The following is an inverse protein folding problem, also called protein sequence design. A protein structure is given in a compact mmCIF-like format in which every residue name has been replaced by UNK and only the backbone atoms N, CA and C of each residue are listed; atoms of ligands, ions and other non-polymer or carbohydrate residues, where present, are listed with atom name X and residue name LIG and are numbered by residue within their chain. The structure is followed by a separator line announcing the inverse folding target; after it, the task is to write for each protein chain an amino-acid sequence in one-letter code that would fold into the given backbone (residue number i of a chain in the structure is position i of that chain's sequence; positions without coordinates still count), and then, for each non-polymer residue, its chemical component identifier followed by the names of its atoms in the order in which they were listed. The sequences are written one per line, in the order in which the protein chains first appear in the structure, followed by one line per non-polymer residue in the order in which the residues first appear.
data_IF_216897550292
#
_entry.id   IF_216897550292
#
_cell.length_a   1.000
_cell.length_b   1.000
_cell.length_c   1.000
_cell.angle_alpha   90.00
_cell.angle_beta   90.00
_cell.angle_gamma   90.00
#
_symmetry.space_group_name_H-M   'P 1'
#
loop_
_entity.id
_entity.type
_entity.pdbx_description
1 polymer ?
#
# COMPACT_ATOMS: atom_id res chain seq x y z
N UNK A 1 -28.31 21.17 12.46
CA UNK A 1 -27.61 19.74 13.59
C UNK A 1 -26.45 20.18 14.02
N UNK A 2 -26.36 20.08 15.56
CA UNK A 2 -25.39 19.93 16.39
C UNK A 2 -24.24 18.91 16.18
N UNK A 3 -23.32 19.20 15.75
CA UNK A 3 -22.08 17.81 15.20
C UNK A 3 -21.73 17.57 16.26
N UNK A 4 -21.99 15.80 16.51
CA UNK A 4 -21.53 15.31 17.54
C UNK A 4 -19.66 14.90 17.62
N UNK A 5 -19.59 14.79 18.80
CA UNK A 5 -17.94 14.06 18.93
C UNK A 5 -17.29 13.25 18.37
N UNK A 6 -18.50 12.01 18.11
CA UNK A 6 -18.65 11.27 17.24
C UNK A 6 -18.07 11.47 15.96
N UNK A 7 -18.90 12.71 15.11
CA UNK A 7 -19.13 13.09 14.11
C UNK A 7 -17.64 13.68 13.42
N UNK A 8 -17.01 14.66 14.64
CA UNK A 8 -15.98 15.30 14.70
C UNK A 8 -14.85 14.42 14.26
N UNK A 9 -15.09 13.53 15.41
CA UNK A 9 -13.80 12.39 15.53
C UNK A 9 -13.72 11.79 14.18
N UNK A 10 -14.56 11.06 13.12
CA UNK A 10 -14.71 10.16 12.13
C UNK A 10 -14.29 11.04 11.17
N UNK A 11 -14.79 12.50 11.12
CA UNK A 11 -14.16 12.98 10.25
C UNK A 11 -12.60 13.33 10.50
N UNK A 12 -12.25 13.44 11.61
CA UNK A 12 -10.51 13.45 11.56
C UNK A 12 -9.16 12.67 11.27
N UNK A 13 -10.53 11.32 11.53
CA UNK A 13 -9.79 10.06 11.37
C UNK A 13 -9.95 9.88 9.85
N UNK A 14 -10.47 10.08 9.48
CA UNK A 14 -11.03 10.05 7.36
C UNK A 14 -9.64 11.25 7.10
N UNK A 15 -9.64 12.16 7.70
CA UNK A 15 -8.71 13.35 7.17
C UNK A 15 -7.10 12.91 7.69
N UNK A 16 -6.88 12.33 8.35
CA UNK A 16 -5.90 11.59 8.93
C UNK A 16 -5.21 9.96 7.75
N UNK A 17 -6.48 9.84 7.32
CA UNK A 17 -6.03 8.35 6.22
C UNK A 17 -5.92 9.01 5.02
N UNK A 18 -6.43 10.27 4.31
CA UNK A 18 -6.31 11.20 3.63
C UNK A 18 -4.49 11.84 3.71
N UNK A 19 -4.06 11.47 4.61
CA UNK A 19 -2.42 12.77 5.07
C UNK A 19 -2.82 14.18 5.31
N UNK A 20 -4.08 14.35 5.12
CA UNK A 20 -4.17 15.96 5.39
C UNK A 20 -4.34 16.29 6.98
N UNK A 21 -3.21 16.24 7.42
CA UNK A 21 -3.11 15.74 9.10
C UNK A 21 -3.23 17.37 10.03
N UNK A 22 -3.28 18.45 9.15
CA UNK A 22 -3.64 19.58 9.05
C UNK A 22 -5.35 19.85 9.39
N UNK A 23 -6.35 19.24 8.77
CA UNK A 23 -7.45 19.15 8.94
C UNK A 23 -7.79 18.24 9.91
N UNK A 24 -6.95 16.80 9.72
CA UNK A 24 -7.64 15.75 10.81
C UNK A 24 -7.48 16.61 12.68
N UNK A 25 -6.36 17.36 12.63
CA UNK A 25 -6.15 17.94 13.48
C UNK A 25 -7.10 19.25 14.20
N UNK A 26 -7.64 19.39 13.20
CA UNK A 26 -9.19 20.70 13.15
C UNK A 26 -9.99 19.67 13.57
N UNK A 27 -10.54 18.98 13.30
CA UNK A 27 -11.46 17.76 13.30
C UNK A 27 -11.27 17.31 14.68
N UNK A 28 -9.90 16.94 14.68
CA UNK A 28 -9.98 16.16 16.40
C UNK A 28 -10.02 17.62 17.57
N UNK A 29 -9.54 18.36 17.53
CA UNK A 29 -9.56 19.50 18.54
C UNK A 29 -11.11 19.64 18.81
N UNK A 30 -11.61 19.85 17.26
CA UNK A 30 -13.14 20.15 17.55
C UNK A 30 -13.83 19.17 18.18
N UNK A 31 -13.91 17.18 18.00
CA UNK A 31 -14.12 16.43 18.63
C UNK A 31 -13.56 16.36 20.58
N UNK A 32 -12.49 16.63 20.38
CA UNK A 32 -12.23 16.74 21.82
C UNK A 32 -13.09 17.98 22.72
N UNK A 33 -13.22 18.61 22.24
CA UNK A 33 -14.21 20.40 23.17
C UNK A 33 -15.34 19.71 23.05
N UNK A 34 -15.95 18.97 22.31
CA UNK A 34 -17.29 17.56 22.59
C UNK A 34 -17.32 17.05 23.25
N UNK A 35 -16.57 16.16 23.56
CA UNK A 35 -16.18 15.44 24.48
C UNK A 35 -15.92 15.82 25.59
N UNK A 36 -14.81 16.45 26.15
CA UNK A 36 -14.77 17.48 27.39
C UNK A 36 -15.98 17.68 28.35
N UNK A 37 -16.63 18.47 27.22
CA UNK A 37 -18.35 19.30 27.65
C UNK A 37 -19.30 18.01 27.70
N UNK A 38 -19.31 17.11 27.49
CA UNK A 38 -20.09 15.75 27.99
C UNK A 38 -18.69 14.94 29.03
N UNK A 39 -18.22 15.18 29.40
CA UNK A 39 -17.73 14.06 30.48
C UNK A 39 -17.22 12.72 29.56
N UNK A 40 -16.91 12.58 28.42
CA UNK A 40 -16.40 11.52 28.06
C UNK A 40 -15.53 11.21 27.83
N UNK A 41 -15.47 10.26 29.09
CA UNK A 41 -14.01 9.75 29.15
C UNK A 41 -13.24 8.75 27.71
N UNK A 42 -14.20 7.76 27.63
CA UNK A 42 -13.79 6.87 26.26
C UNK A 42 -13.62 7.77 25.24
N UNK A 43 -14.72 9.03 24.74
CA UNK A 43 -14.24 9.33 23.62
C UNK A 43 -12.83 10.13 23.99
N UNK A 44 -12.55 10.70 24.51
CA UNK A 44 -11.15 11.29 24.84
C UNK A 44 -10.26 10.60 25.26
N UNK A 45 -9.76 9.21 25.11
CA UNK A 45 -9.02 8.40 25.01
C UNK A 45 -8.80 7.90 23.49
N UNK A 46 -10.21 7.56 22.64
CA UNK A 46 -9.72 7.62 21.33
C UNK A 46 -9.31 8.74 20.77
N UNK A 47 -9.62 10.37 20.98
CA UNK A 47 -9.39 11.47 20.33
C UNK A 47 -8.20 11.40 20.74
N UNK A 48 -7.10 10.82 22.03
CA UNK A 48 -5.70 11.62 22.23
C UNK A 48 -4.96 10.04 21.67
N UNK A 49 -5.51 8.98 21.31
CA UNK A 49 -4.77 7.97 20.93
C UNK A 49 -4.63 8.66 18.96
N UNK A 50 -5.83 8.56 18.60
CA UNK A 50 -6.05 9.33 16.98
C UNK A 50 -4.70 10.80 17.12
N UNK A 51 -4.96 12.09 18.20
CA UNK A 51 -3.78 13.09 18.32
C UNK A 51 -2.14 12.28 18.72
N UNK A 52 -2.05 11.12 19.27
CA UNK A 52 -0.90 10.35 19.35
C UNK A 52 -0.50 10.32 18.08
N UNK A 53 -1.16 9.69 17.26
CA UNK A 53 -1.30 8.84 15.63
C UNK A 53 -0.25 10.18 14.67
N UNK A 54 -1.09 10.95 14.86
CA UNK A 54 -0.84 12.64 13.92
C UNK A 54 0.67 13.25 13.92
N UNK A 55 0.96 13.08 16.02
CA UNK A 55 2.25 13.69 16.42
C UNK A 55 3.23 12.21 16.06
N UNK A 56 2.97 11.58 16.37
CA UNK A 56 3.90 10.68 15.86
C UNK A 56 4.80 10.87 15.00
N UNK A 57 6.28 11.08 15.00
CA UNK A 57 6.76 11.52 13.61
C UNK A 57 6.26 10.01 12.72
N UNK A 58 5.76 10.60 11.43
CA UNK A 58 5.35 9.54 10.65
C UNK A 58 6.98 8.72 10.81
N UNK A 59 7.45 7.51 11.05
CA UNK A 59 8.45 6.99 10.60
C UNK A 59 7.92 6.98 8.95
N UNK A 60 8.91 7.84 8.63
CA UNK A 60 8.93 8.11 6.50
C UNK A 60 8.61 6.50 6.21
N UNK A 61 7.19 5.76 6.12
CA UNK A 61 6.69 5.55 4.64
C UNK A 61 7.21 6.75 3.99
N UNK A 62 7.99 7.18 3.29
CA UNK A 62 8.50 7.99 2.27
C UNK A 62 7.16 8.60 1.82
N UNK A 63 6.78 9.76 1.98
CA UNK A 63 5.81 10.67 1.87
C UNK A 63 6.05 10.83 0.16
N UNK A 64 5.83 10.26 -0.53
CA UNK A 64 6.31 11.00 -1.77
C UNK A 64 6.26 10.01 -3.14
N UNK A 65 6.03 8.40 -3.21
CA UNK A 65 5.61 7.85 -4.39
C UNK A 65 4.15 7.16 -3.56
N UNK A 66 3.35 8.35 -4.10
CA UNK A 66 1.80 7.44 -3.98
C UNK A 66 1.61 6.78 -5.56
N UNK A 67 0.76 6.18 -4.95
CA UNK A 67 0.10 5.20 -6.49
C UNK A 67 -0.31 6.33 -7.37
N UNK A 68 0.12 7.62 -7.12
CA UNK A 68 -0.32 8.73 -8.37
C UNK A 68 0.76 8.61 -9.06
N UNK A 69 0.27 8.67 -10.52
CA UNK A 69 1.47 9.32 -11.72
C UNK A 69 1.15 8.05 -12.96
N UNK A 70 1.41 8.21 -13.86
CA UNK A 70 1.24 8.13 -15.25
C UNK A 70 0.96 6.55 -14.80
N UNK A 71 0.10 5.87 -14.79
CA UNK A 71 -0.36 4.47 -14.73
C UNK A 71 0.04 3.48 -16.42
N UNK A 72 0.77 2.72 -16.58
CA UNK A 72 1.15 2.06 -17.55
C UNK A 72 -0.09 0.76 -17.53
N UNK A 73 -0.43 0.55 -18.39
CA UNK A 73 -0.95 -1.05 -18.19
C UNK A 73 0.09 -2.38 -18.11
N UNK A 74 -0.29 -3.81 -17.01
CA UNK A 74 0.58 -4.52 -16.92
C UNK A 74 1.13 -4.83 -18.06
N UNK A 75 2.18 -5.12 -18.49
CA UNK A 75 2.37 -5.77 -19.52
C UNK A 75 1.94 -7.08 -19.32
N UNK A 76 1.80 -8.50 -20.65
CA UNK A 76 1.70 -9.78 -20.58
C UNK A 76 2.89 -10.35 -19.50
N UNK A 77 2.81 -10.47 -18.53
CA UNK A 77 4.22 -11.76 -18.10
C UNK A 77 4.06 -13.05 -18.39
N UNK A 78 5.21 -13.78 -18.52
CA UNK A 78 5.78 -15.27 -18.46
C UNK A 78 4.64 -16.28 -17.33
N UNK A 79 4.37 -17.24 -17.96
CA UNK A 79 3.87 -18.48 -17.19
C UNK A 79 4.70 -18.91 -16.00
N UNK A 80 6.01 -18.93 -16.30
CA UNK A 80 7.24 -19.56 -15.86
C UNK A 80 8.05 -18.56 -15.79
N UNK A 81 9.24 -19.28 -14.64
CA UNK A 81 10.51 -18.43 -14.82
C UNK A 81 11.25 -18.63 -16.26
N UNK A 82 10.83 -19.16 -17.13
CA UNK A 82 12.02 -19.19 -17.88
C UNK A 82 11.35 -18.65 -19.04
N UNK A 83 10.02 -18.37 -19.02
CA UNK A 83 9.57 -16.83 -20.35
C UNK A 83 9.23 -16.08 -19.53
N UNK A 84 9.44 -15.28 -18.25
CA UNK A 84 9.40 -14.48 -17.49
C UNK A 84 9.76 -13.11 -18.30
N UNK A 85 8.85 -12.43 -18.32
CA UNK A 85 9.25 -10.97 -19.22
C UNK A 85 9.87 -10.12 -18.71
N UNK A 86 10.87 -8.88 -19.11
CA UNK A 86 11.40 -8.25 -18.23
C UNK A 86 10.42 -7.19 -17.85
N UNK A 87 10.48 -6.46 -16.98
CA UNK A 87 9.54 -5.79 -16.03
C UNK A 87 10.72 -4.49 -15.62
N UNK A 88 10.12 -2.67 -16.00
CA UNK A 88 10.97 -2.12 -15.22
C UNK A 88 10.35 -1.45 -13.88
N UNK A 89 10.90 -0.51 -12.90
CA UNK A 89 10.47 0.17 -11.92
C UNK A 89 9.12 1.20 -12.79
N UNK A 90 8.22 1.07 -12.13
CA UNK A 90 6.83 2.05 -12.63
C UNK A 90 5.80 1.71 -12.10
N UNK A 91 4.82 2.42 -11.88
CA UNK A 91 3.20 2.35 -11.87
C UNK A 91 2.43 1.67 -12.52
N UNK A 92 2.36 0.28 -12.43
CA UNK A 92 1.21 -0.33 -13.45
C UNK A 92 -0.29 -0.79 -13.10
N UNK A 93 -1.25 -1.31 -13.68
CA UNK A 93 -2.34 -0.83 -13.75
C UNK A 93 -3.04 -2.49 -14.24
N UNK A 94 -3.50 -3.47 -13.91
CA UNK A 94 -4.14 -4.94 -14.50
C UNK A 94 -5.43 -3.99 -15.15
N UNK A 95 -5.23 -4.65 -16.58
CA UNK A 95 -6.93 -3.90 -17.57
C UNK A 95 -7.48 -5.00 -17.43
N UNK A 96 -6.82 -6.35 -17.00
CA UNK A 96 -7.86 -7.53 -16.94
C UNK A 96 -7.31 -7.96 -15.14
N UNK A 97 -8.57 -9.25 -15.24
CA UNK A 97 -7.84 -10.36 -14.08
C UNK A 97 -6.32 -11.61 -14.46
N UNK A 98 -5.55 -11.57 -13.62
CA UNK A 98 -4.35 -11.99 -13.61
C UNK A 98 -4.86 -13.22 -12.66
N UNK A 99 -5.81 -14.19 -13.37
CA UNK A 99 -6.01 -15.55 -12.47
C UNK A 99 -4.93 -16.72 -11.89
N UNK A 100 -4.30 -16.55 -12.91
CA UNK A 100 -2.67 -17.10 -12.84
C UNK A 100 -1.77 -16.50 -12.36
N UNK A 101 -0.83 -16.54 -11.58
CA UNK A 101 0.95 -16.12 -11.43
C UNK A 101 1.29 -15.55 -12.66
N UNK A 102 1.16 -14.69 -13.03
CA UNK A 102 2.35 -14.09 -14.06
C UNK A 102 3.89 -13.57 -13.70
N UNK A 103 4.83 -14.00 -14.24
CA UNK A 103 6.44 -13.71 -13.98
C UNK A 103 6.74 -12.59 -14.74
N UNK A 104 7.42 -12.10 -14.20
CA UNK A 104 8.27 -10.66 -14.86
C UNK A 104 10.01 -11.11 -13.78
N UNK A 105 10.90 -10.54 -15.01
CA UNK A 105 12.21 -10.58 -14.38
C UNK A 105 12.59 -8.87 -14.38
N UNK A 106 13.52 -8.89 -13.35
CA UNK A 106 14.40 -7.41 -13.67
C UNK A 106 15.63 -7.88 -13.10
N UNK A 107 16.56 -6.88 -13.30
CA UNK A 107 18.18 -6.71 -12.52
C UNK A 107 18.38 -5.78 -11.23
N UNK A 108 18.64 -6.54 -10.24
CA UNK A 108 18.67 -6.11 -9.07
C UNK A 108 20.69 -6.01 -9.29
N UNK A 109 21.25 -4.90 -9.05
CA UNK A 109 22.63 -4.77 -8.33
C UNK A 109 22.49 -5.08 -6.24
N UNK A 110 23.73 -5.70 -6.12
CA UNK A 110 24.29 -5.71 -4.76
C UNK A 110 23.96 -4.38 -3.71
N UNK A 111 23.14 -4.27 -3.09
CA UNK A 111 22.39 -4.10 -1.77
C UNK A 111 21.01 -2.69 -2.72
N UNK A 112 20.93 -3.53 -3.36
CA UNK A 112 19.79 -2.60 -4.41
C UNK A 112 18.73 -3.35 -3.26
N UNK A 113 17.48 -2.52 -2.81
CA UNK A 113 16.39 -2.66 -2.67
C UNK A 113 14.90 -3.10 -3.72
N UNK A 114 14.50 -3.58 -3.64
CA UNK A 114 13.17 -3.88 -4.56
C UNK A 114 12.30 -4.00 -3.69
N UNK A 115 10.90 -2.76 -3.80
CA UNK A 115 10.10 -2.35 -3.73
C UNK A 115 8.86 -2.90 -4.37
N UNK A 116 7.59 -3.34 -3.91
CA UNK A 116 6.27 -3.58 -4.92
C UNK A 116 5.65 -3.44 -3.15
N UNK A 117 4.83 -2.44 -3.55
CA UNK A 117 4.19 -1.60 -2.87
C UNK A 117 2.66 -1.77 -4.50
N UNK A 118 1.74 -2.37 -3.79
CA UNK A 118 0.30 -2.80 -4.55
C UNK A 118 -1.29 -2.39 -3.76
N UNK A 119 -2.34 -2.40 -4.79
CA UNK A 119 -3.61 -2.45 -4.01
C UNK A 119 -4.66 -2.53 -5.01
N UNK A 120 -5.60 -2.99 -4.05
CA UNK A 120 -6.52 -3.49 -5.29
C UNK A 120 -7.93 -2.73 -5.15
N UNK A 121 -8.36 -2.86 -5.81
CA UNK A 121 -9.67 -1.53 -6.24
C UNK A 121 -10.77 -1.95 -4.89
N UNK A 122 -11.64 -1.38 -4.30
CA UNK A 122 -12.79 -0.93 -3.38
C UNK A 122 -14.31 -1.36 -3.70
N UNK A 123 -14.18 -3.12 -3.87
CA UNK A 123 -15.00 -4.16 -4.33
C UNK A 123 -14.94 -5.28 -3.20
N UNK A 124 -16.18 -5.93 -3.49
CA UNK A 124 -16.20 -7.02 -2.49
C UNK A 124 -15.15 -8.31 -2.82
N UNK A 125 -14.68 -8.28 -1.49
CA UNK A 125 -13.43 -9.27 -1.57
C UNK A 125 -12.66 -9.73 -2.91
N UNK A 126 -11.87 -8.22 -2.81
CA UNK A 126 -10.55 -8.49 -3.94
C UNK A 126 -9.42 -9.11 -3.66
N UNK A 127 -8.57 -9.55 -4.19
CA UNK A 127 -7.47 -10.03 -3.71
C UNK A 127 -6.65 -9.91 -5.14
N UNK A 128 -5.15 -9.97 -4.35
CA UNK A 128 -4.35 -9.88 -4.82
C UNK A 128 -2.81 -10.31 -4.34
N UNK A 129 -1.80 -10.66 -5.39
CA UNK A 129 -0.66 -11.42 -4.70
C UNK A 129 0.76 -10.83 -5.27
N UNK A 130 1.88 -10.97 -4.78
CA UNK A 130 2.80 -10.58 -4.59
C UNK A 130 4.04 -11.58 -4.48
N UNK A 131 5.20 -11.99 -5.17
CA UNK A 131 6.07 -13.13 -4.29
C UNK A 131 7.45 -12.57 -5.06
N UNK A 132 8.88 -12.15 -4.85
CA UNK A 132 9.67 -12.16 -4.70
C UNK A 132 10.66 -13.24 -5.11
N UNK A 133 11.61 -13.64 -5.90
CA UNK A 133 12.10 -15.12 -5.90
C UNK A 133 13.91 -14.37 -5.91
N UNK A 134 15.04 -15.55 -6.01
CA UNK A 134 15.73 -15.36 -6.41
C UNK A 134 16.51 -15.65 -7.74
N UNK A 135 17.75 -15.60 -8.21
CA UNK A 135 17.94 -16.27 -9.51
C UNK A 135 17.62 -17.68 -9.83
N UNK A 136 17.43 -18.16 -9.04
CA UNK A 136 16.97 -19.80 -9.15
C UNK A 136 15.87 -19.91 -8.80
N UNK A 137 14.83 -19.37 -8.63
CA UNK A 137 13.56 -19.35 -8.33
C UNK A 137 12.92 -19.58 -6.68
N UNK A 138 13.80 -19.22 -6.21
CA UNK A 138 13.49 -19.71 -4.25
C UNK A 138 13.11 -18.09 -3.75
N UNK A 139 12.16 -18.39 -2.97
CA UNK A 139 11.10 -17.25 -2.93
C UNK A 139 11.90 -16.47 -1.53
N UNK A 140 11.72 -15.74 -1.73
CA UNK A 140 12.54 -14.57 -0.67
C UNK A 140 11.76 -13.76 -0.08
N UNK A 141 10.51 -13.06 -0.61
CA UNK A 141 9.52 -12.75 -0.20
C UNK A 141 8.00 -13.04 -0.74
N UNK A 142 6.72 -12.94 -0.38
CA UNK A 142 5.67 -12.56 -0.29
C UNK A 142 4.57 -11.83 0.68
N UNK A 143 3.83 -11.16 0.00
CA UNK A 143 2.67 -10.23 0.08
C UNK A 143 1.60 -10.55 -0.70
N UNK A 144 0.14 -10.38 0.46
CA UNK A 144 -1.06 -10.36 0.15
C UNK A 144 -2.09 -9.58 0.55
N UNK A 145 -2.76 -9.34 -0.69
CA UNK A 145 -4.50 -9.16 -0.05
C UNK A 145 -5.28 -9.96 -0.09
N UNK A 146 -5.99 -9.67 0.90
CA UNK A 146 -7.36 -10.73 0.63
C UNK A 146 -8.33 -10.00 1.31
N UNK A 147 -9.75 -9.54 1.15
CA UNK A 147 -11.20 -9.07 1.39
C UNK A 147 -10.70 -7.96 2.52
N UNK A 148 -10.10 -7.09 1.43
CA UNK A 148 -9.96 -5.21 2.12
C UNK A 148 -10.14 -3.95 0.89
N UNK A 149 -11.21 -3.43 1.31
CA UNK A 149 -11.32 -2.47 0.48
C UNK A 149 -10.09 -1.16 0.55
N UNK A 150 -9.56 -1.13 -0.45
CA UNK A 150 -8.58 -0.19 -0.81
C UNK A 150 -6.59 -0.56 -0.45
N UNK A 151 -7.47 -0.84 0.69
CA UNK A 151 -5.62 -1.60 1.40
C UNK A 151 -4.30 -1.52 0.38
N UNK A 152 -3.76 -1.01 0.68
CA UNK A 152 -1.79 -0.89 0.30
C UNK A 152 -1.00 -2.03 1.14
N UNK A 153 -0.68 -2.61 0.17
CA UNK A 153 0.31 -3.29 0.78
C UNK A 153 1.62 -3.88 0.18
N UNK A 154 2.97 -3.62 0.89
CA UNK A 154 4.23 -3.85 0.33
C UNK A 154 4.99 -4.86 0.89
N UNK A 155 5.80 -5.46 -0.52
CA UNK A 155 6.28 -6.37 -0.24
C UNK A 155 7.96 -5.69 -0.90
N UNK A 156 8.88 -5.82 -0.03
CA UNK A 156 10.25 -5.22 0.13
C UNK A 156 11.52 -6.09 0.48
N UNK A 157 12.69 -6.32 -0.54
CA UNK A 157 13.60 -7.32 -0.18
C UNK A 157 15.08 -6.73 -0.84
N UNK A 158 15.91 -6.51 -0.13
CA UNK A 158 17.32 -6.13 -0.44
C UNK A 158 18.00 -7.04 -0.94
N UNK A 159 18.71 -7.09 -2.33
CA UNK A 159 19.57 -7.60 -2.86
C UNK A 159 20.85 -7.70 -2.05
N UNK A 160 21.65 -9.58 -1.85
CA UNK A 160 22.72 -9.47 -1.35
C UNK A 160 23.59 -10.02 -2.59
N UNK A 161 23.62 -10.40 -3.68
CA UNK A 161 24.44 -10.08 -4.68
C UNK A 161 23.76 -9.10 -6.21
N UNK A 162 24.50 -9.17 -7.36
CA UNK A 162 24.35 -8.85 -8.30
C UNK A 162 23.58 -9.79 -9.34
N UNK A 163 22.23 -10.21 -9.88
CA UNK A 163 21.66 -11.21 -10.40
C UNK A 163 20.22 -10.51 -11.03
N UNK A 164 20.07 -11.42 -11.75
CA UNK A 164 18.67 -11.15 -12.10
C UNK A 164 17.62 -11.70 -10.89
N UNK A 165 16.39 -11.38 -10.66
CA UNK A 165 15.29 -11.57 -9.78
C UNK A 165 13.92 -11.78 -10.50
N UNK A 166 13.17 -12.47 -9.94
CA UNK A 166 11.96 -12.83 -10.47
C UNK A 166 10.99 -12.15 -9.32
N UNK A 167 9.99 -11.72 -10.46
CA UNK A 167 8.85 -11.40 -9.23
C UNK A 167 7.36 -12.36 -10.32
N UNK A 168 6.24 -12.64 -9.22
CA UNK A 168 5.31 -13.35 -9.26
C UNK A 168 4.27 -12.48 -9.14
N UNK A 169 3.16 -12.13 -10.21
CA UNK A 169 2.04 -11.07 -9.40
C UNK A 169 0.90 -11.90 -10.14
N UNK A 170 -0.41 -12.01 -9.10
CA UNK A 170 -1.72 -12.42 -9.26
C UNK A 170 -2.74 -11.52 -8.85
N UNK A 171 -4.39 -10.99 -9.37
CA UNK A 171 -5.13 -10.06 -9.29
C UNK A 171 -6.11 -10.70 -9.42
N UNK A 172 -7.42 -10.82 -8.56
CA UNK A 172 -8.97 -11.62 -8.87
C UNK A 172 -9.74 -10.14 -9.79
N UNK A 173 -9.06 -9.10 -9.60
CA UNK A 173 -9.65 -7.67 -9.96
C UNK A 173 -9.01 -7.09 -11.04
N UNK A 174 -9.51 -6.28 -12.35
CA UNK A 174 -9.35 -5.59 -13.27
C UNK A 174 -8.85 -4.27 -12.06
N UNK A 175 -7.83 -3.39 -12.41
CA UNK A 175 -7.51 -2.30 -11.95
C UNK A 175 -6.88 -2.40 -10.36
N UNK A 176 -6.44 -3.24 -10.12
CA UNK A 176 -5.56 -3.74 -9.30
C UNK A 176 -4.10 -2.90 -9.83
N UNK A 177 -3.64 -2.15 -8.97
CA UNK A 177 -2.29 -1.05 -9.32
C UNK A 177 -1.08 -1.57 -8.31
N UNK A 178 0.42 -1.73 -9.24
CA UNK A 178 1.29 -2.09 -8.68
C UNK A 178 2.22 -0.90 -8.74
N UNK A 179 3.16 -0.26 -7.77
CA UNK A 179 4.25 0.53 -8.20
C UNK A 179 5.79 -0.33 -7.94
N UNK A 180 6.00 -0.67 -8.97
CA UNK A 180 7.30 -1.29 -8.57
C UNK A 180 8.95 0.25 -8.30
N UNK A 181 9.38 -0.54 -7.63
CA UNK A 181 10.67 0.69 -7.28
C UNK A 181 12.08 0.19 -6.94
N UNK A 182 12.86 0.27 -7.16
CA UNK A 182 14.37 -0.02 -7.09
C UNK A 182 15.43 0.70 -6.19
N UNK A 183 15.70 1.18 -5.04
CA UNK A 183 16.41 1.61 -4.57
C UNK A 183 17.30 1.62 -3.95
N UNK A 184 18.68 2.39 -3.73
CA UNK A 184 20.45 1.48 -3.10
C UNK A 184 19.80 1.76 -1.82
#
# INVERSE_FOLDING_TARGET
QTATSTAQFTLAYLYGQEGNDGRAREYAAKARVLAEKRGDAVNLVKIDRLVARLDRPVEKERPGEGMIGGEKELPPGGTTFNDAKPISPGLYKTSRRVEKKVYFRLNLNTHQTLEITFRTPDVDYPYANVSIYDKDGGLLKHGGIIGSRSRKTTTAWKATEKAVHYISLDSTHPDTVYRITITD
#
